data_IF_092023251251
#
_entry.id   IF_092023251251
#
_cell.length_a   1.000
_cell.length_b   1.000
_cell.length_c   1.000
_cell.angle_alpha   90.00
_cell.angle_beta   90.00
_cell.angle_gamma   90.00
#
_symmetry.space_group_name_H-M   'P 1'
#
loop_
_entity.id
_entity.type
_entity.pdbx_description
1 polymer ?
#
# COMPACT_ATOMS: atom_id res chain seq x y z
N UNK A 1 7.74 13.19 -0.67
CA UNK A 1 8.82 12.16 -1.07
C UNK A 1 9.17 11.02 -0.88
N UNK A 2 9.28 10.23 -1.56
CA UNK A 2 10.21 9.10 -1.05
C UNK A 2 11.49 9.34 -1.64
N UNK A 3 12.64 8.76 -0.61
CA UNK A 3 13.70 8.94 -0.98
C UNK A 3 14.75 7.80 -2.00
N UNK A 4 14.09 7.37 -2.53
CA UNK A 4 14.24 6.42 -3.87
C UNK A 4 13.54 6.29 -5.06
N UNK A 5 14.27 6.23 -6.11
CA UNK A 5 13.62 6.69 -7.22
C UNK A 5 12.56 5.16 -7.65
N UNK A 6 13.08 4.30 -7.11
CA UNK A 6 12.38 2.32 -7.05
C UNK A 6 11.18 2.88 -6.23
N UNK A 7 11.45 3.56 -5.36
CA UNK A 7 9.79 3.83 -3.77
C UNK A 7 8.65 4.10 -4.31
N UNK A 8 7.70 2.94 -3.93
CA UNK A 8 6.14 2.84 -4.28
C UNK A 8 5.50 3.28 -2.60
N UNK A 9 4.33 4.49 -2.91
CA UNK A 9 3.57 4.54 -2.01
C UNK A 9 2.25 3.81 -2.70
N UNK A 10 1.88 2.68 -1.69
CA UNK A 10 0.66 2.05 -1.43
C UNK A 10 -0.39 2.66 -1.10
N UNK A 11 -1.69 3.30 -1.86
CA UNK A 11 -3.01 4.14 -1.51
C UNK A 11 -3.92 2.97 -1.25
N UNK A 12 -4.90 3.52 -0.40
CA UNK A 12 -6.00 3.05 -0.20
C UNK A 12 -7.02 3.10 -1.47
N UNK A 13 -7.86 2.14 -1.87
CA UNK A 13 -8.97 2.10 -2.91
C UNK A 13 -9.83 2.36 -2.80
N UNK A 14 -10.45 2.45 -1.23
CA UNK A 14 -11.86 2.82 -0.52
C UNK A 14 -11.69 3.11 1.10
N UNK A 15 -12.37 3.48 1.60
CA UNK A 15 -12.56 4.17 3.02
C UNK A 15 -13.37 3.04 3.48
N UNK A 16 -12.45 2.33 4.59
CA UNK A 16 -12.96 1.46 5.67
C UNK A 16 -11.92 0.87 6.78
N UNK A 17 -12.41 -0.07 7.35
CA UNK A 17 -11.56 -0.71 8.17
C UNK A 17 -10.63 -1.76 7.24
N UNK A 18 -8.89 -1.06 7.55
CA UNK A 18 -8.10 -1.56 7.27
C UNK A 18 -7.50 -3.10 7.76
N UNK A 19 -7.35 -3.89 7.05
CA UNK A 19 -6.55 -5.02 7.84
C UNK A 19 -5.19 -5.78 6.80
N UNK A 20 -4.61 -5.75 7.67
CA UNK A 20 -2.77 -5.35 6.87
C UNK A 20 -2.38 -7.42 6.27
N UNK A 21 -2.30 -7.71 5.29
CA UNK A 21 -2.03 -8.97 4.90
C UNK A 21 -0.26 -9.17 4.72
N UNK A 22 -0.08 -7.59 4.97
CA UNK A 22 1.63 -8.39 5.03
C UNK A 22 2.37 -7.15 5.49
N UNK A 23 3.70 -6.95 6.52
CA UNK A 23 4.13 -6.21 7.49
C UNK A 23 5.60 -6.01 6.70
N UNK A 24 5.99 -4.74 7.50
CA UNK A 24 7.13 -4.11 6.88
C UNK A 24 8.01 -5.15 7.62
N UNK A 25 9.17 -5.37 6.70
CA UNK A 25 10.19 -6.43 6.12
C UNK A 25 9.41 -7.83 5.38
N UNK A 26 8.62 -7.79 4.83
CA UNK A 26 8.42 -8.90 3.80
C UNK A 26 8.96 -8.35 2.68
N UNK A 27 8.66 -9.21 1.46
CA UNK A 27 8.88 -9.03 0.12
C UNK A 27 7.73 -9.33 -0.54
N UNK A 28 7.08 -8.40 -1.65
CA UNK A 28 6.25 -8.73 -2.28
C UNK A 28 6.42 -8.55 -3.58
N UNK A 29 5.44 -8.68 -4.68
CA UNK A 29 5.45 -9.17 -5.98
C UNK A 29 4.26 -7.42 -6.41
N UNK A 30 4.41 -7.50 -7.66
CA UNK A 30 3.30 -6.56 -8.26
C UNK A 30 2.27 -7.24 -7.99
N UNK A 31 0.84 -6.99 -8.55
CA UNK A 31 -0.59 -7.03 -7.79
C UNK A 31 -0.84 -8.39 -6.05
N UNK A 32 0.54 -8.40 -5.69
CA UNK A 32 0.25 -8.75 -4.44
C UNK A 32 -0.66 -8.14 -3.49
N UNK A 33 -1.96 -8.88 -2.83
CA UNK A 33 -2.95 -8.99 -1.90
C UNK A 33 -2.12 -8.03 -0.43
N UNK A 34 -1.46 -6.58 0.02
CA UNK A 34 -1.22 -6.30 1.11
C UNK A 34 -1.83 -6.08 2.49
N UNK A 35 -2.76 -5.58 1.99
CA UNK A 35 -4.00 -5.29 2.84
C UNK A 35 -4.91 -5.46 2.25
N UNK A 36 -6.33 -5.76 3.10
CA UNK A 36 -7.85 -5.95 2.94
C UNK A 36 -8.63 -4.18 3.36
N UNK A 37 -9.25 -3.69 2.53
CA UNK A 37 -10.30 -2.64 3.27
C UNK A 37 -11.77 -3.07 3.79
N UNK A 38 -12.34 -3.20 4.59
CA UNK A 38 -14.01 -3.62 4.35
C UNK A 38 -14.73 -2.69 4.63
N UNK A 39 -15.76 -2.65 4.06
CA UNK A 39 -16.79 -1.38 4.46
C UNK A 39 -17.68 -2.11 5.50
N UNK A 40 -17.75 -2.13 6.48
CA UNK A 40 -18.69 -2.87 7.62
C UNK A 40 -20.40 -3.07 7.25
N UNK A 41 -20.39 -1.14 6.50
CA UNK A 41 -22.18 -1.69 6.28
C UNK A 41 -22.52 -2.34 4.82
N UNK A 42 -21.78 -2.20 4.00
CA UNK A 42 -22.11 -3.74 2.97
C UNK A 42 -21.16 -4.77 2.94
N UNK A 43 -20.57 -4.65 3.58
CA UNK A 43 -19.72 -6.76 3.61
C UNK A 43 -18.68 -6.29 2.27
N UNK A 44 -18.54 -5.22 1.39
CA UNK A 44 -17.62 -5.17 0.69
C UNK A 44 -16.39 -5.24 1.18
N UNK A 45 -15.68 -6.39 0.41
CA UNK A 45 -13.91 -6.29 0.61
C UNK A 45 -13.05 -5.86 -0.37
N UNK A 46 -12.55 -4.67 -0.43
CA UNK A 46 -11.24 -4.23 -1.44
C UNK A 46 -9.99 -5.04 -1.28
N UNK A 47 -9.36 -5.25 -2.11
CA UNK A 47 -7.42 -5.35 -2.21
C UNK A 47 -7.12 -4.42 -2.20
N UNK A 48 -5.97 -4.47 -1.17
CA UNK A 48 -4.91 -3.02 -1.55
C UNK A 48 -3.65 -3.64 -2.48
N UNK A 49 -3.44 -3.47 -3.12
CA UNK A 49 -2.29 -4.21 -4.30
C UNK A 49 -0.70 -3.42 -4.77
N UNK A 50 0.52 -3.10 -4.49
CA UNK A 50 1.47 -2.84 -5.20
C UNK A 50 1.54 -2.89 -6.70
N UNK A 51 1.78 -1.46 -7.35
CA UNK A 51 1.93 -2.02 -8.46
C UNK A 51 3.73 -2.50 -8.87
N UNK A 52 4.48 -2.17 -8.33
CA UNK A 52 6.18 -2.48 -8.79
C UNK A 52 6.29 -3.76 -7.74
N UNK A 53 5.84 -3.63 -6.72
CA UNK A 53 6.59 -4.49 -5.71
C UNK A 53 7.69 -4.47 -4.80
N UNK A 54 8.82 -5.19 -3.79
CA UNK A 54 9.23 -4.94 -3.26
C UNK A 54 10.14 -5.27 -2.02
N UNK A 55 10.46 -4.35 -0.96
CA UNK A 55 10.88 -4.64 0.00
C UNK A 55 9.68 -3.69 0.59
N UNK A 56 8.30 -3.99 1.37
CA UNK A 56 8.03 -3.43 2.42
C UNK A 56 8.78 -2.51 3.49
N UNK A 57 8.78 -1.53 3.35
CA UNK A 57 9.37 -0.63 4.86
C UNK A 57 8.77 -0.23 6.29
N UNK A 58 7.80 0.27 5.46
CA UNK A 58 6.50 1.22 6.39
C UNK A 58 5.57 0.82 5.90
N UNK A 59 4.08 0.82 7.00
CA UNK A 59 3.19 0.30 7.02
C UNK A 59 2.45 1.36 7.88
N UNK A 60 1.06 1.60 7.71
CA UNK A 60 0.16 2.33 8.58
C UNK A 60 -0.42 1.48 9.72
N UNK A 61 -0.45 1.86 10.59
CA UNK A 61 -0.98 1.23 12.04
C UNK A 61 -2.27 2.22 12.15
N UNK A 62 -3.50 1.92 11.78
CA UNK A 62 -4.35 2.93 12.38
C UNK A 62 -5.63 1.59 11.43
N UNK A 63 -6.69 1.61 12.72
CA UNK A 63 -7.92 0.37 12.12
C UNK A 63 -8.78 1.02 11.07
N UNK A 64 -8.44 2.39 10.81
CA UNK A 64 -9.61 2.87 9.66
C UNK A 64 -8.42 3.77 8.46
N UNK A 65 -8.93 3.68 7.19
CA UNK A 65 -8.69 4.66 6.36
C UNK A 65 -9.55 5.12 5.33
N UNK A 66 -9.46 6.37 4.87
CA UNK A 66 -9.76 6.99 3.81
C UNK A 66 -9.05 6.31 2.08
N UNK A 67 -10.45 6.79 0.88
CA UNK A 67 -10.08 6.70 -0.73
C UNK A 67 -8.33 7.50 -0.12
N UNK A 68 -7.56 7.11 -0.83
CA UNK A 68 -6.43 8.24 -1.20
C UNK A 68 -5.12 7.56 -0.34
N UNK A 69 -5.58 7.39 1.03
CA UNK A 69 -4.69 6.88 2.34
C UNK A 69 -3.49 6.31 1.80
N UNK A 70 -2.63 7.02 2.30
CA UNK A 70 -0.95 5.51 2.25
C UNK A 70 -1.69 5.07 3.07
N UNK A 71 -1.13 3.75 2.17
CA UNK A 71 -1.57 1.60 3.50
C UNK A 71 -0.24 1.75 3.70
N UNK A 72 0.74 1.70 2.42
CA UNK A 72 2.48 1.14 2.62
C UNK A 72 3.12 1.87 1.98
N UNK A 73 4.63 1.75 2.45
CA UNK A 73 5.89 2.39 1.44
C UNK A 73 6.84 1.10 1.20
N UNK A 74 7.04 1.24 -0.42
CA UNK A 74 7.73 -0.22 -1.00
C UNK A 74 9.20 0.56 -1.76
N UNK A 75 10.14 0.12 -0.74
CA UNK A 75 11.29 -0.08 -2.22
C UNK A 75 11.60 -1.24 -2.83
N UNK A 76 11.29 -1.02 -4.43
CA UNK A 76 11.55 -1.43 -5.26
C UNK A 76 13.43 -1.61 -5.84
N UNK A 77 13.82 -2.74 -6.42
CA UNK A 77 14.64 -2.83 -6.73
C UNK A 77 14.98 -1.58 -8.35
N UNK A 78 13.94 -1.84 -9.10
CA UNK A 78 13.79 -1.32 -10.68
C UNK A 78 13.49 0.09 -10.40
N UNK A 79 14.07 1.62 -10.86
CA UNK A 79 13.01 3.00 -11.03
C UNK A 79 12.14 2.90 -12.07
N UNK A 80 10.74 3.64 -11.47
CA UNK A 80 9.78 3.52 -12.67
C UNK A 80 8.98 4.60 -12.91
N UNK A 81 8.19 4.73 -13.99
CA UNK A 81 7.42 6.09 -13.80
C UNK A 81 6.57 6.68 -13.14
N UNK A 82 6.64 7.80 -12.19
CA UNK A 82 6.33 7.57 -10.85
C UNK A 82 6.92 7.31 -9.93
N UNK A 83 8.23 6.66 -9.59
CA UNK A 83 8.32 6.11 -8.19
C UNK A 83 9.17 7.46 -7.92
N UNK A 84 9.28 7.31 -6.77
CA UNK A 84 10.11 8.00 -5.59
C UNK A 84 8.87 9.40 -5.49
N UNK A 85 7.66 9.32 -6.05
CA UNK A 85 6.71 10.27 -5.95
C UNK A 85 6.33 10.62 -4.31
N UNK A 86 5.46 11.74 -3.86
CA UNK A 86 4.60 12.53 -3.07
C UNK A 86 3.47 11.27 -2.69
N UNK A 87 3.44 11.44 -1.17
CA UNK A 87 2.17 11.19 -0.42
C UNK A 87 2.00 12.24 -1.25
N UNK A 88 -0.07 11.89 -1.68
CA UNK A 88 -0.72 12.94 -1.61
C UNK A 88 -1.73 13.11 -0.75
#
# INVERSE_FOLDING_TARGET
MLPFAAGEIVTAPATGILVLLKQPGEWVSADDVVAEIIDPLTDMVKAVRPTSGGLIYASRRAPFVTLGAEVMKIAGERPFSGGGGLAL
#
